data_IF_538339562005
#
_entry.id   IF_538339562005
#
_cell.length_a   1.000
_cell.length_b   1.000
_cell.length_c   1.000
_cell.angle_alpha   90.00
_cell.angle_beta   90.00
_cell.angle_gamma   90.00
#
_symmetry.space_group_name_H-M   'P 1'
#
loop_
_entity.id
_entity.type
_entity.pdbx_description
1 polymer ?
#
# COMPACT_ATOMS: atom_id res chain seq x y z
N UNK A 1 7.20 -9.94 0.51
CA UNK A 1 7.52 -8.94 0.12
C UNK A 1 8.95 -8.43 -0.83
N UNK A 2 8.79 -7.63 -2.02
CA UNK A 2 9.30 -7.88 -3.00
C UNK A 2 10.34 -6.38 -2.05
N UNK A 3 11.53 -6.61 -2.61
CA UNK A 3 13.33 -6.07 -2.13
C UNK A 3 13.08 -4.64 -3.04
N UNK A 4 13.04 -4.58 -3.94
CA UNK A 4 13.15 -3.44 -4.33
C UNK A 4 11.97 -2.50 -4.06
N UNK A 5 10.68 -2.69 -4.06
CA UNK A 5 9.76 -2.10 -3.45
C UNK A 5 10.15 -1.83 -2.27
N UNK A 6 10.05 -2.71 -1.38
CA UNK A 6 10.39 -2.20 0.00
C UNK A 6 11.46 -1.36 0.42
N UNK A 7 12.84 -1.44 -0.10
CA UNK A 7 14.15 -0.74 0.10
C UNK A 7 13.60 0.59 -0.38
N UNK A 8 12.85 0.94 -1.53
CA UNK A 8 12.65 2.14 -1.43
C UNK A 8 11.69 2.71 -0.81
N UNK A 9 10.22 1.94 -0.43
CA UNK A 9 9.32 2.80 0.21
C UNK A 9 10.13 2.86 1.69
N UNK A 10 10.52 1.86 2.00
CA UNK A 10 11.34 2.41 3.86
C UNK A 10 12.52 2.81 3.44
N UNK A 11 13.32 3.42 2.28
CA UNK A 11 14.72 4.33 2.44
C UNK A 11 13.64 5.81 2.31
N UNK A 12 12.23 6.10 1.44
CA UNK A 12 11.81 7.50 1.43
C UNK A 12 11.32 7.54 2.90
N UNK A 13 10.42 6.45 3.47
CA UNK A 13 9.33 6.67 4.36
C UNK A 13 10.41 7.49 6.25
N UNK A 14 11.67 6.44 6.01
CA UNK A 14 12.68 6.48 6.99
C UNK A 14 13.29 7.99 6.98
N UNK A 15 13.16 8.74 5.89
CA UNK A 15 13.35 9.82 5.93
C UNK A 15 12.80 11.29 6.49
N UNK A 16 11.58 10.80 6.65
CA UNK A 16 10.53 11.82 7.18
C UNK A 16 9.43 11.53 8.19
N UNK A 17 9.81 10.12 8.66
CA UNK A 17 8.30 8.97 9.56
C UNK A 17 9.40 8.39 10.42
N UNK A 18 8.98 7.97 11.78
CA UNK A 18 9.46 7.03 12.48
C UNK A 18 9.17 5.68 12.22
N UNK A 19 9.32 4.85 12.02
CA UNK A 19 8.64 3.51 11.25
C UNK A 19 8.62 2.66 12.20
N UNK A 20 7.13 1.67 12.23
CA UNK A 20 7.18 0.40 12.90
C UNK A 20 6.83 -0.80 11.82
N UNK A 21 7.14 -1.90 11.70
CA UNK A 21 7.23 -2.41 10.72
C UNK A 21 6.25 -3.69 11.11
N UNK A 22 5.50 -4.54 10.43
CA UNK A 22 4.47 -5.05 11.42
C UNK A 22 3.89 -6.21 10.37
N UNK A 23 3.98 -7.40 10.62
CA UNK A 23 3.31 -8.57 10.11
C UNK A 23 2.30 -9.78 10.91
N UNK A 24 1.24 -10.34 9.96
CA UNK A 24 0.35 -11.30 10.30
C UNK A 24 1.66 -12.16 11.52
N UNK A 25 0.53 -12.45 12.79
CA UNK A 25 1.77 -13.20 13.36
C UNK A 25 3.04 -12.80 14.09
N UNK A 26 3.30 -11.30 13.65
CA UNK A 26 5.00 -10.76 13.61
C UNK A 26 6.10 -11.44 13.43
N UNK A 27 6.20 -12.46 12.46
CA UNK A 27 6.57 -13.44 11.54
C UNK A 27 7.77 -12.29 10.82
N UNK A 28 8.97 -12.79 10.86
CA UNK A 28 10.31 -12.13 9.86
C UNK A 28 9.84 -12.24 8.30
N UNK A 29 10.46 -10.87 8.10
CA UNK A 29 9.83 -10.70 6.20
C UNK A 29 11.07 -11.78 5.75
N UNK A 30 10.48 -12.38 4.31
CA UNK A 30 10.48 -12.90 3.53
C UNK A 30 10.56 -11.91 1.86
N UNK A 31 11.96 -12.05 2.01
CA UNK A 31 11.89 -10.95 0.39
C UNK A 31 12.12 -11.67 -0.82
N UNK A 32 11.63 -11.45 -1.82
CA UNK A 32 11.50 -11.95 -3.19
C UNK A 32 12.09 -10.51 -4.27
N UNK A 33 12.51 -11.33 -5.33
CA UNK A 33 12.88 -10.52 -6.30
C UNK A 33 14.72 -9.56 -5.34
N UNK A 34 15.33 -10.62 -4.64
CA UNK A 34 16.49 -10.30 -4.59
C UNK A 34 17.37 -10.29 -5.66
N UNK A 35 18.13 -9.32 -5.93
CA UNK A 35 19.16 -9.49 -7.22
C UNK A 35 20.61 -8.83 -6.53
N UNK A 36 21.61 -9.42 -7.08
CA UNK A 36 23.07 -8.83 -7.02
C UNK A 36 23.08 -7.19 -6.49
N UNK A 37 22.06 -6.54 -7.18
CA UNK A 37 22.09 -4.93 -6.67
C UNK A 37 21.48 -4.27 -5.29
N UNK A 38 20.74 -5.41 -4.52
CA UNK A 38 19.84 -5.46 -3.68
C UNK A 38 20.25 -6.11 -2.70
N UNK A 39 20.67 -7.33 -3.14
CA UNK A 39 20.99 -8.54 -2.02
C UNK A 39 21.75 -7.86 -0.84
N UNK A 40 23.22 -6.86 -0.68
CA UNK A 40 23.81 -6.23 0.08
C UNK A 40 22.71 -5.44 1.27
N UNK A 41 21.73 -4.94 0.93
CA UNK A 41 20.93 -4.10 1.15
C UNK A 41 19.95 -4.98 2.61
N UNK A 42 19.30 -5.88 1.65
CA UNK A 42 18.56 -7.45 2.27
C UNK A 42 19.31 -7.24 3.18
N UNK A 43 20.63 -8.09 3.17
CA UNK A 43 21.45 -8.57 4.10
C UNK A 43 21.66 -7.60 5.74
N UNK A 44 21.96 -6.42 5.44
CA UNK A 44 22.30 -5.37 6.03
C UNK A 44 21.04 -5.31 6.64
N UNK A 45 19.65 -5.04 6.01
CA UNK A 45 18.39 -4.89 6.90
C UNK A 45 18.21 -5.70 8.12
N UNK A 46 18.25 -6.83 7.56
CA UNK A 46 17.97 -8.21 9.08
C UNK A 46 18.83 -7.84 9.59
N UNK A 47 20.10 -7.41 9.75
CA UNK A 47 20.25 -6.80 11.25
C UNK A 47 19.78 -5.89 12.25
N UNK A 48 18.91 -4.92 11.54
CA UNK A 48 18.53 -3.71 12.30
C UNK A 48 16.98 -4.08 12.80
N UNK A 49 16.91 -3.52 13.63
CA UNK A 49 15.70 -3.66 14.95
C UNK A 49 14.24 -3.72 13.92
N UNK A 50 14.58 -3.08 12.80
CA UNK A 50 13.12 -3.22 12.01
C UNK A 50 12.88 -4.73 11.07
N UNK A 51 13.79 -5.10 11.47
CA UNK A 51 13.84 -6.87 10.93
C UNK A 51 13.15 -7.69 11.92
N UNK A 52 12.49 -7.23 13.37
CA UNK A 52 11.86 -7.76 14.23
C UNK A 52 10.75 -7.18 14.11
N UNK A 53 9.65 -7.58 13.62
CA UNK A 53 8.54 -6.85 13.29
C UNK A 53 7.25 -6.77 14.48
N UNK A 54 6.62 -6.14 14.50
CA UNK A 54 5.38 -6.29 15.74
C UNK A 54 4.19 -7.11 15.07
N UNK A 55 3.70 -7.77 15.95
CA UNK A 55 2.48 -8.30 15.19
C UNK A 55 1.06 -7.94 14.87
N UNK A 56 0.91 -7.93 13.44
CA UNK A 56 0.13 -6.73 13.10
C UNK A 56 -1.66 -6.91 14.16
N UNK A 57 -1.70 -7.57 14.53
CA UNK A 57 -2.68 -7.97 15.36
C UNK A 57 -2.68 -6.95 16.49
N UNK A 58 -1.62 -6.54 17.19
CA UNK A 58 -0.97 -5.66 18.05
C UNK A 58 -0.81 -4.56 17.78
N UNK A 59 -1.47 -4.09 16.86
CA UNK A 59 -1.18 -2.81 16.01
C UNK A 59 -2.78 -1.74 15.97
N UNK A 60 -2.14 -0.56 17.25
CA UNK A 60 -3.34 0.27 16.82
C UNK A 60 -3.47 1.34 16.15
N UNK A 61 -4.55 1.59 15.17
CA UNK A 61 -4.13 2.62 14.42
C UNK A 61 -4.30 3.75 14.53
N UNK A 62 -4.79 4.22 16.24
CA UNK A 62 -5.04 5.78 16.74
C UNK A 62 -3.40 6.38 16.87
N UNK A 63 -2.26 5.30 17.16
CA UNK A 63 -0.97 5.46 17.21
C UNK A 63 0.12 6.03 15.98
N UNK A 64 -0.68 6.02 14.77
CA UNK A 64 0.13 6.04 13.64
C UNK A 64 -0.78 6.98 12.62
N UNK A 65 -0.11 8.21 11.93
CA UNK A 65 -0.25 8.62 11.17
C UNK A 65 -0.44 8.92 9.54
N UNK A 66 0.70 7.71 9.48
CA UNK A 66 0.67 6.93 7.94
C UNK A 66 0.29 5.72 7.81
N UNK A 67 -0.03 4.73 6.71
CA UNK A 67 0.12 3.38 6.94
C UNK A 67 0.58 2.96 5.27
N UNK A 68 1.48 2.45 5.32
CA UNK A 68 2.23 2.14 4.23
C UNK A 68 2.13 0.67 3.82
N UNK A 69 2.05 0.25 3.03
CA UNK A 69 1.71 -1.10 2.42
C UNK A 69 2.29 -1.26 1.25
N UNK A 70 4.03 -2.04 0.96
CA UNK A 70 4.61 -2.12 -0.12
C UNK A 70 4.21 -2.67 -0.97
N UNK A 71 4.76 -3.47 -2.55
CA UNK A 71 4.29 -4.51 -3.50
C UNK A 71 5.14 -5.85 -2.32
N UNK A 72 3.50 -6.65 -2.00
CA UNK A 72 4.11 -7.68 -1.30
C UNK A 72 2.90 -8.60 -2.65
N UNK A 73 3.68 -9.96 -3.26
CA UNK A 73 2.35 -10.54 -3.60
C UNK A 73 2.15 -11.61 -2.37
N UNK A 74 2.35 -12.22 -1.35
CA UNK A 74 1.83 -12.75 -0.76
C UNK A 74 0.26 -11.81 0.38
N UNK A 75 0.17 -10.58 0.17
CA UNK A 75 -0.61 -9.59 0.01
C UNK A 75 -1.85 -10.26 -0.14
N UNK A 76 -2.20 -11.00 -1.44
CA UNK A 76 -3.32 -11.59 -2.33
C UNK A 76 -3.95 -12.71 -1.16
N UNK A 77 -3.23 -13.53 -0.30
CA UNK A 77 -3.20 -14.79 0.52
C UNK A 77 -3.81 -14.26 2.26
N UNK A 78 -3.18 -13.30 2.61
CA UNK A 78 -2.80 -12.90 4.36
C UNK A 78 -2.95 -11.74 4.45
N UNK A 79 -3.03 -10.51 3.28
CA UNK A 79 -3.59 -9.59 4.17
C UNK A 79 -5.06 -9.39 3.36
N UNK A 80 -5.20 -9.97 2.07
CA UNK A 80 -6.91 -9.29 1.74
C UNK A 80 -8.12 -10.07 2.39
N UNK A 81 -7.91 -10.72 2.93
CA UNK A 81 -8.94 -11.49 4.14
C UNK A 81 -8.61 -10.59 5.43
N UNK A 82 -7.34 -9.89 5.93
CA UNK A 82 -7.15 -9.94 7.28
C UNK A 82 -8.12 -9.17 8.07
N UNK A 83 -8.88 -9.54 8.84
CA UNK A 83 -9.56 -8.73 10.44
C UNK A 83 -9.00 -7.71 10.75
N UNK A 84 -7.86 -7.78 11.13
CA UNK A 84 -6.88 -7.06 11.85
C UNK A 84 -6.24 -5.95 10.98
N UNK A 85 -5.88 -6.06 9.61
CA UNK A 85 -5.94 -5.10 8.86
C UNK A 85 -7.18 -4.72 8.86
N UNK A 86 -8.42 -4.95 8.27
CA UNK A 86 -9.31 -4.51 7.76
C UNK A 86 -9.74 -3.16 8.92
N UNK A 87 -9.85 -3.85 10.77
CA UNK A 87 -9.73 -2.76 11.47
C UNK A 87 -9.06 -1.62 11.49
N UNK A 88 -7.67 -1.72 11.03
CA UNK A 88 -7.20 -0.42 10.66
C UNK A 88 -7.08 0.46 9.75
N UNK A 89 -6.95 -0.23 8.34
CA UNK A 89 -8.09 0.14 7.48
C UNK A 89 -9.11 1.25 7.90
N UNK A 90 -9.78 0.98 8.23
CA UNK A 90 -11.33 1.31 8.52
C UNK A 90 -10.97 2.79 9.53
N UNK A 91 -10.87 2.43 10.44
CA UNK A 91 -9.43 3.54 11.43
C UNK A 91 -9.34 4.61 10.72
N UNK A 92 -8.21 4.52 9.94
CA UNK A 92 -7.52 5.42 8.88
C UNK A 92 -8.78 6.07 8.19
N UNK A 93 -9.17 5.30 7.51
CA UNK A 93 -10.63 5.81 6.68
C UNK A 93 -11.56 6.66 7.58
N UNK A 94 -11.58 6.25 8.61
CA UNK A 94 -12.80 6.99 9.43
C UNK A 94 -11.86 8.58 10.09
N UNK A 95 -10.97 8.42 10.38
CA UNK A 95 -9.95 9.82 10.47
C UNK A 95 -9.24 10.71 9.66
N UNK A 96 -9.80 10.21 8.68
CA UNK A 96 -9.26 10.86 6.89
C UNK A 96 -7.49 10.74 6.94
N UNK A 97 -6.78 9.54 7.72
CA UNK A 97 -5.61 8.90 7.70
C UNK A 97 -5.21 9.23 6.06
N UNK A 98 -3.77 9.11 5.72
CA UNK A 98 -2.92 8.72 4.48
C UNK A 98 -3.33 7.18 4.35
N UNK A 99 -3.26 6.66 3.73
CA UNK A 99 -3.34 5.01 3.17
C UNK A 99 -2.41 4.76 2.00
N UNK A 100 -1.41 4.23 1.85
CA UNK A 100 -0.23 4.19 1.06
C UNK A 100 0.32 2.69 0.33
N UNK A 101 -0.51 2.48 -0.59
CA UNK A 101 -0.44 1.05 -0.65
C UNK A 101 0.63 0.85 -2.35
N UNK A 102 1.30 -0.34 -3.25
CA UNK A 102 2.07 -0.07 -3.86
C UNK A 102 1.85 -1.38 -4.33
N UNK A 103 1.48 -1.99 -5.80
CA UNK A 103 1.50 -3.17 -6.69
C UNK A 103 0.62 -4.17 -5.78
N UNK A 104 1.25 -5.50 -5.70
CA UNK A 104 0.41 -6.32 -4.80
C UNK A 104 -0.25 -6.23 -3.51
N UNK A 105 0.32 -4.93 -3.40
CA UNK A 105 0.03 -4.52 -1.64
C UNK A 105 -1.46 -4.03 -1.51
N UNK A 106 -1.91 -3.43 -2.80
CA UNK A 106 -3.10 -3.24 -3.02
C UNK A 106 -4.32 -3.91 -2.65
N UNK A 107 -4.19 -5.33 -2.61
CA UNK A 107 -5.14 -6.27 -2.37
C UNK A 107 -4.96 -6.24 -0.74
N UNK A 108 -4.47 -5.85 -0.44
CA UNK A 108 -4.62 -5.31 1.21
C UNK A 108 -5.35 -4.76 1.38
N UNK A 109 -6.30 -3.56 0.49
CA UNK A 109 -7.53 -2.61 0.89
C UNK A 109 -8.68 -3.74 0.71
N UNK A 110 -8.65 -4.86 -0.17
CA UNK A 110 -9.60 -5.24 -0.29
C UNK A 110 -10.70 -6.07 1.16
N UNK A 111 -9.46 -6.13 2.11
CA UNK A 111 -10.42 -6.46 3.61
C UNK A 111 -11.14 -5.45 4.14
N UNK A 112 -10.97 -4.44 3.91
CA UNK A 112 -11.92 -3.21 4.54
C UNK A 112 -13.09 -2.95 4.37
N UNK A 113 -14.07 -4.12 4.51
CA UNK A 113 -15.71 -3.98 4.32
C UNK A 113 -16.67 -3.10 5.63
N UNK A 114 -17.29 -2.60 5.39
CA UNK A 114 -18.28 -1.76 6.22
C UNK A 114 -19.44 -3.16 6.34
N UNK A 115 -20.28 -2.36 8.07
CA UNK A 115 -20.93 -3.78 8.34
C UNK A 115 -22.12 -3.94 7.03
N UNK A 116 -22.98 -3.08 6.43
CA UNK A 116 -23.26 -3.41 5.20
C UNK A 116 -22.80 -4.17 3.98
N UNK A 117 -21.42 -4.35 4.01
CA UNK A 117 -20.51 -5.21 3.71
C UNK A 117 -20.03 -4.25 1.94
N UNK A 118 -20.64 -3.24 2.21
CA UNK A 118 -20.23 -2.23 1.34
C UNK A 118 -18.70 -2.07 1.61
N UNK A 119 -17.87 -1.90 0.29
CA UNK A 119 -16.08 -1.68 0.77
C UNK A 119 -16.34 -0.02 0.70
N UNK A 120 -15.20 -0.07 1.84
CA UNK A 120 -15.01 0.88 2.52
C UNK A 120 -14.12 2.15 1.47
N UNK A 121 -13.59 1.77 0.55
CA UNK A 121 -12.83 2.59 -0.23
C UNK A 121 -13.61 2.72 -1.60
N UNK A 122 -15.69 2.09 -1.32
CA UNK A 122 -16.43 2.75 -2.84
C UNK A 122 -16.08 4.07 -3.11
N UNK A 123 -16.05 4.05 -4.62
CA UNK A 123 -15.97 5.25 -5.39
C UNK A 123 -14.84 6.32 -5.04
N UNK A 124 -13.70 5.33 -4.99
CA UNK A 124 -11.88 6.05 -4.80
C UNK A 124 -11.68 5.37 -5.99
N UNK A 125 -10.56 5.96 -6.34
CA UNK A 125 -9.79 5.76 -7.58
C UNK A 125 -8.77 4.92 -7.48
N UNK A 126 -8.29 4.04 -7.70
CA UNK A 126 -7.05 3.17 -7.70
C UNK A 126 -5.81 2.76 -8.50
N UNK A 127 -4.73 2.33 -8.95
CA UNK A 127 -3.88 2.08 -9.33
C UNK A 127 -3.27 0.79 -9.15
N UNK A 128 -2.54 -0.52 -9.32
CA UNK A 128 -2.17 -1.36 -9.17
C UNK A 128 -1.87 -2.35 -10.48
N UNK A 129 -0.88 -3.68 -10.46
CA UNK A 129 -0.83 -4.03 -11.40
C UNK A 129 -2.10 -4.72 -11.82
N UNK A 130 -2.53 -4.45 -13.75
CA UNK A 130 -3.48 -4.68 -14.40
C UNK A 130 -3.54 -6.28 -14.31
N UNK A 131 -4.88 -6.65 -14.84
CA UNK A 131 -4.98 -7.66 -15.73
C UNK A 131 -4.18 -7.97 -16.74
N UNK A 132 -3.80 -7.02 -17.71
CA UNK A 132 -2.89 -7.01 -18.52
C UNK A 132 -1.20 -7.28 -18.38
N UNK A 133 -1.20 -7.08 -17.42
CA UNK A 133 0.46 -7.03 -16.92
C UNK A 133 0.47 -8.65 -16.20
N UNK A 134 -0.51 -8.99 -15.16
CA UNK A 134 -0.92 -10.07 -14.35
C UNK A 134 -1.02 -11.39 -15.18
N UNK A 135 -1.64 -11.47 -16.59
CA UNK A 135 -2.10 -12.96 -17.23
C UNK A 135 -0.07 -12.84 -17.82
N UNK A 136 0.72 -12.01 -18.00
CA UNK A 136 2.30 -12.59 -18.00
C UNK A 136 3.00 -13.13 -17.19
N UNK A 137 2.48 -13.02 -16.32
CA UNK A 137 3.20 -13.46 -14.99
C UNK A 137 2.83 -14.99 -14.80
N UNK A 138 3.85 -15.64 -14.71
CA UNK A 138 3.79 -17.03 -14.30
C UNK A 138 3.05 -17.75 -12.43
N UNK A 139 2.00 -17.99 -12.96
CA UNK A 139 0.78 -18.01 -12.47
C UNK A 139 -0.54 -16.89 -11.73
N UNK A 140 -0.52 -16.41 -12.63
CA UNK A 140 -2.08 -15.88 -13.06
C UNK A 140 -3.11 -16.73 -12.77
N UNK A 141 -3.14 -17.89 -13.23
CA UNK A 141 -4.36 -19.14 -13.06
C UNK A 141 -4.78 -19.27 -11.73
N UNK A 142 -3.45 -19.07 -10.60
CA UNK A 142 -4.15 -19.27 -9.42
C UNK A 142 -3.56 -18.20 -8.16
N UNK A 143 -4.03 -16.80 -9.04
CA UNK A 143 -4.27 -15.45 -8.36
C UNK A 143 -5.71 -15.69 -7.37
N UNK A 144 -5.47 -15.91 -6.03
CA UNK A 144 -7.13 -16.11 -5.13
C UNK A 144 -8.20 -14.59 -5.63
N UNK A 145 -7.40 -13.54 -5.82
CA UNK A 145 -7.92 -12.55 -6.09
C UNK A 145 -7.11 -11.52 -7.47
N UNK A 146 -7.76 -11.06 -8.07
CA UNK A 146 -7.54 -10.16 -9.02
C UNK A 146 -7.81 -8.36 -8.50
N UNK A 147 -6.94 -8.06 -8.41
CA UNK A 147 -7.60 -6.36 -7.57
C UNK A 147 -8.05 -5.26 -8.51
N UNK A 148 -8.07 -5.51 -9.97
CA UNK A 148 -8.54 -4.79 -11.19
C UNK A 148 -10.05 -4.74 -10.71
N UNK A 149 -10.52 -6.28 -11.08
CA UNK A 149 -11.86 -6.75 -10.95
C UNK A 149 -12.62 -6.76 -9.97
N UNK A 150 -11.90 -6.92 -8.38
CA UNK A 150 -12.58 -6.74 -7.40
C UNK A 150 -12.67 -4.99 -6.87
N UNK A 151 -11.86 -3.80 -7.58
CA UNK A 151 -11.97 -3.09 -7.58
C UNK A 151 -13.72 -2.02 -8.03
N UNK A 152 -13.00 -3.03 -9.48
CA UNK A 152 -14.12 -2.62 -10.57
C UNK A 152 -16.06 -3.10 -9.84
N UNK A 153 -15.68 -4.25 -9.07
CA UNK A 153 -16.83 -5.25 -8.89
C UNK A 153 -17.41 -4.23 -7.83
N UNK A 154 -16.69 -3.63 -6.61
CA UNK A 154 -16.95 -2.75 -5.40
C UNK A 154 -17.24 -1.26 -6.01
N UNK A 155 -17.22 -0.52 -6.95
CA UNK A 155 -18.14 0.71 -7.98
C UNK A 155 -16.80 1.65 -7.27
N UNK A 156 -15.54 1.01 -7.58
CA UNK A 156 -14.26 1.64 -7.53
C UNK A 156 -13.39 2.43 -8.68
N UNK A 157 -12.91 3.20 -9.16
CA UNK A 157 -12.23 3.23 -10.50
C UNK A 157 -11.16 2.56 -10.30
N UNK A 158 -11.20 2.05 -11.28
CA UNK A 158 -9.75 1.11 -11.69
C UNK A 158 -8.64 1.99 -12.75
N UNK A 159 -7.84 2.70 -12.63
CA UNK A 159 -6.38 2.79 -14.07
C UNK A 159 -5.89 2.06 -13.98
N UNK A 160 -5.41 1.23 -14.95
CA UNK A 160 -3.86 0.40 -15.01
C UNK A 160 -3.35 1.23 -15.97
N UNK A 161 -1.86 0.78 -16.35
CA UNK A 161 -0.78 1.50 -17.39
C UNK A 161 -1.71 1.60 -18.75
N UNK A 162 -1.44 2.59 -19.39
CA UNK A 162 -1.88 3.30 -20.59
C UNK A 162 -2.15 2.79 -21.36
N UNK A 163 -3.74 2.84 -21.70
CA UNK A 163 -4.28 2.61 -22.93
C UNK A 163 -5.68 2.61 -23.16
N UNK A 164 -7.14 2.60 -22.25
CA UNK A 164 -8.04 2.87 -22.07
C UNK A 164 -8.59 3.39 -20.83
N UNK A 165 -8.96 4.65 -21.31
CA UNK A 165 -9.91 5.80 -20.82
C UNK A 165 -10.11 6.90 -21.77
N UNK A 166 -11.70 7.04 -21.98
CA UNK A 166 -11.54 8.18 -23.16
C UNK A 166 -11.82 9.00 -22.36
N UNK A 167 -11.10 10.59 -22.46
CA UNK A 167 -11.28 11.81 -22.18
C UNK A 167 -12.16 12.41 -20.91
N UNK A 168 -11.49 11.99 -19.48
CA UNK A 168 -12.21 12.30 -18.50
C UNK A 168 -10.91 14.00 -18.18
N UNK A 169 -11.63 14.65 -17.84
CA UNK A 169 -11.26 15.95 -17.49
C UNK A 169 -10.11 16.48 -16.65
N UNK A 170 -9.09 17.61 -17.28
CA UNK A 170 -8.06 18.46 -17.57
C UNK A 170 -7.92 18.26 -15.86
N UNK A 171 -7.92 17.77 -14.42
CA UNK A 171 -7.24 18.01 -13.33
C UNK A 171 -6.62 16.49 -12.32
N UNK A 172 -6.51 15.80 -13.54
CA UNK A 172 -5.83 14.29 -12.72
C UNK A 172 -4.30 14.20 -12.96
N UNK A 173 -3.56 14.07 -12.02
CA UNK A 173 -2.02 13.83 -12.36
C UNK A 173 -2.05 12.55 -12.21
N UNK A 174 -1.77 12.11 -13.89
CA UNK A 174 -1.21 10.28 -14.16
C UNK A 174 0.02 11.13 -13.68
N UNK A 175 0.42 9.44 -13.00
CA UNK A 175 1.82 9.37 -13.02
C UNK A 175 2.55 7.81 -13.38
N UNK A 176 3.21 7.37 -14.39
CA UNK A 176 3.46 6.13 -14.55
C UNK A 176 4.35 5.44 -13.53
N UNK A 177 4.42 4.09 -13.15
CA UNK A 177 5.25 3.08 -12.44
C UNK A 177 6.22 3.29 -12.21
N UNK A 178 7.12 4.11 -12.57
CA UNK A 178 8.23 4.40 -12.81
C UNK A 178 9.33 5.64 -12.52
N UNK A 179 8.87 6.35 -11.87
CA UNK A 179 9.26 7.59 -11.29
C UNK A 179 8.38 7.77 -10.14
N UNK A 180 8.71 7.40 -8.66
CA UNK A 180 8.21 7.97 -7.46
C UNK A 180 7.19 9.01 -7.22
N UNK A 181 5.68 9.16 -7.27
CA UNK A 181 4.52 9.57 -7.20
C UNK A 181 3.45 8.65 -6.85
N UNK A 182 2.97 8.99 -6.04
CA UNK A 182 2.02 7.75 -5.11
C UNK A 182 0.75 7.34 -6.10
N UNK A 183 0.02 6.45 -5.54
CA UNK A 183 -0.99 6.32 -5.80
C UNK A 183 -1.80 6.91 -4.58
N UNK A 184 -2.06 8.16 -4.75
CA UNK A 184 -3.40 8.48 -3.06
C UNK A 184 -4.55 7.88 -3.85
N UNK A 185 -5.03 7.24 -2.53
CA UNK A 185 -6.61 6.63 -2.72
C UNK A 185 -7.32 8.23 -2.27
N UNK A 186 -7.99 8.70 -3.09
CA UNK A 186 -8.43 9.84 -2.99
C UNK A 186 -10.28 9.71 -3.26
N UNK A 187 -10.82 10.62 -2.85
CA UNK A 187 -12.54 10.04 -3.15
C UNK A 187 -12.17 11.25 -3.94
N UNK A 188 -13.57 10.73 -5.22
CA UNK A 188 -13.89 11.83 -6.28
C UNK A 188 -14.72 13.50 -5.84
N UNK A 189 -13.89 14.37 -6.09
CA UNK A 189 -14.78 15.55 -5.60
C UNK A 189 -14.17 16.01 -4.32
N UNK A 190 -13.22 15.83 -3.62
CA UNK A 190 -12.34 16.42 -2.41
C UNK A 190 -11.47 16.97 -3.18
N UNK A 191 -10.97 18.28 -3.32
CA UNK A 191 -10.08 19.12 -3.60
C UNK A 191 -8.56 18.27 -3.04
N UNK A 192 -7.44 18.51 -3.88
CA UNK A 192 -6.18 17.91 -4.03
C UNK A 192 -5.68 17.64 -2.79
N UNK A 193 -5.46 16.39 -1.93
CA UNK A 193 -4.51 15.90 -0.99
C UNK A 193 -3.34 16.71 -1.02
N UNK A 194 -2.90 17.28 0.04
CA UNK A 194 -1.35 18.06 0.22
C UNK A 194 -0.52 16.81 -0.23
N UNK A 195 0.45 17.12 -1.35
CA UNK A 195 1.15 16.44 -1.97
C UNK A 195 2.07 16.20 -0.81
N UNK A 196 2.73 14.70 -1.21
CA UNK A 196 3.82 14.52 -0.14
C UNK A 196 5.31 15.26 0.58
N UNK A 197 5.07 16.06 -0.99
CA UNK A 197 6.13 17.16 -0.98
C UNK A 197 5.89 18.73 0.10
N UNK A 198 4.75 18.51 0.74
CA UNK A 198 4.33 19.53 1.17
C UNK A 198 4.67 19.09 3.14
N UNK A 199 4.69 17.96 3.04
CA UNK A 199 5.33 17.07 4.33
C UNK A 199 6.87 17.04 4.45
N UNK A 200 7.64 17.87 3.65
CA UNK A 200 8.75 18.38 3.85
C UNK A 200 8.92 18.83 5.20
N UNK A 201 9.73 17.99 6.08
CA UNK A 201 10.31 18.31 7.33
C UNK A 201 10.29 19.87 8.40
N UNK A 202 8.87 20.51 8.28
CA UNK A 202 8.70 21.71 8.98
C UNK A 202 9.51 21.65 10.22
N UNK A 203 10.54 22.32 10.76
CA UNK A 203 11.45 21.82 12.29
C UNK A 203 11.34 22.23 13.01
N UNK A 204 9.65 22.16 13.59
CA UNK A 204 9.10 21.53 15.10
C UNK A 204 7.79 20.65 15.12
N UNK A 205 7.99 20.08 14.32
CA UNK A 205 6.59 18.66 14.40
C UNK A 205 7.04 17.48 15.15
N UNK A 206 6.13 17.04 16.21
CA UNK A 206 6.33 15.51 16.91
C UNK A 206 6.44 14.30 14.97
N UNK A 207 7.61 14.07 15.46
CA UNK A 207 8.20 13.25 14.49
C UNK A 207 6.82 12.10 14.06
N UNK A 208 6.33 12.15 13.15
CA UNK A 208 5.16 11.29 12.10
C UNK A 208 5.17 9.74 12.46
N UNK A 209 4.44 9.07 12.88
CA UNK A 209 4.50 7.82 13.48
C UNK A 209 3.77 6.74 11.80
N UNK A 210 5.17 6.33 11.10
CA UNK A 210 4.49 5.43 9.64
C UNK A 210 4.11 3.56 10.16
N UNK A 211 3.02 3.13 10.34
CA UNK A 211 3.34 1.69 10.34
C UNK A 211 3.24 1.04 8.84
N UNK A 212 4.29 0.09 8.65
CA UNK A 212 4.74 -0.98 7.58
C UNK A 212 3.99 -2.16 7.51
N UNK A 213 2.85 -2.27 7.12
CA UNK A 213 2.04 -4.01 7.15
C UNK A 213 2.49 -4.63 5.63
N UNK A 214 3.10 -5.78 6.15
CA UNK A 214 3.18 -6.66 5.33
C UNK A 214 2.69 -7.71 5.27
N UNK A 215 2.99 -9.23 4.85
CA UNK A 215 3.20 -10.47 4.91
C UNK A 215 3.56 -10.90 5.86
#
# INVERSE_FOLDING_TARGET
VSAQSFLHCFTMASTAFNLQVATPGGKAMEFVDVTESNARWVQDFRLKAYASPAKLESIDGARYHALLIPSCPGALTDLASSGSLARILQHFHSESKPICAVGHGVAALCCATNEDRSWVFHGYSLTGPSVCELIRAPGFARLPLVVEDFVKDSGACFSGDSTSCPEADRHWQYFAVEEVFWPVVSKAGLGAAPGWGQWRAAEDFPMYQCVFIYP
#
